data_IF_335453327126
#
_entry.id   IF_335453327126
#
_cell.length_a   1.000
_cell.length_b   1.000
_cell.length_c   1.000
_cell.angle_alpha   90.00
_cell.angle_beta   90.00
_cell.angle_gamma   90.00
#
_symmetry.space_group_name_H-M   'P 1'
#
loop_
_entity.id
_entity.type
_entity.pdbx_description
1 polymer ?
#
# COMPACT_ATOMS: atom_id res chain seq x y z
N UNK A 1 9.27 2.02 30.20
CA UNK A 1 9.92 1.12 29.48
C UNK A 1 9.29 0.54 28.51
N UNK A 2 9.48 0.79 27.05
CA UNK A 2 9.01 0.35 26.08
C UNK A 2 10.13 -0.95 25.31
N UNK A 3 9.12 -1.44 25.52
CA UNK A 3 10.29 -2.84 24.42
C UNK A 3 11.16 -2.66 23.40
N UNK A 4 12.16 -2.57 23.48
CA UNK A 4 13.11 -2.16 22.56
C UNK A 4 13.21 -3.49 21.50
N UNK A 5 12.89 -4.77 22.31
CA UNK A 5 13.22 -6.43 21.37
C UNK A 5 12.07 -6.33 19.97
N UNK A 6 11.05 -5.60 19.65
CA UNK A 6 10.88 -5.72 18.67
C UNK A 6 11.24 -4.92 17.87
N UNK A 7 11.66 -4.02 17.71
CA UNK A 7 12.39 -2.81 17.02
C UNK A 7 13.57 -3.50 16.44
N UNK A 8 14.27 -4.15 17.45
CA UNK A 8 15.78 -4.53 17.32
C UNK A 8 15.30 -6.12 15.80
N UNK A 9 14.49 -6.99 16.02
CA UNK A 9 13.80 -7.76 15.46
C UNK A 9 13.89 -7.54 13.70
N UNK A 10 12.74 -6.26 14.07
CA UNK A 10 12.28 -6.09 12.70
C UNK A 10 13.68 -5.41 11.89
N UNK A 11 14.49 -4.70 12.37
CA UNK A 11 15.88 -3.97 12.22
C UNK A 11 16.55 -5.61 11.59
N UNK A 12 16.68 -6.46 12.28
CA UNK A 12 17.67 -7.65 11.70
C UNK A 12 17.45 -8.03 9.92
N UNK A 13 15.85 -8.15 9.88
CA UNK A 13 15.17 -8.83 8.70
C UNK A 13 15.56 -7.94 7.24
N UNK A 14 15.34 -6.58 7.50
CA UNK A 14 15.25 -5.97 5.96
C UNK A 14 16.69 -5.02 6.40
N UNK A 15 17.00 -4.51 4.63
CA UNK A 15 17.57 -3.90 4.57
C UNK A 15 17.64 -3.07 4.60
N UNK A 16 18.70 -2.02 4.66
CA UNK A 16 19.29 -0.67 4.88
C UNK A 16 18.31 0.09 3.81
N UNK A 17 18.32 -0.22 2.22
CA UNK A 17 17.17 0.35 1.56
C UNK A 17 15.82 0.31 2.12
N UNK A 18 15.52 -0.95 2.29
CA UNK A 18 14.28 -1.27 2.82
C UNK A 18 13.64 -0.57 4.09
N UNK A 19 14.44 -0.45 5.14
CA UNK A 19 14.18 0.40 6.17
C UNK A 19 13.85 2.00 5.73
N UNK A 20 14.72 2.52 4.66
CA UNK A 20 14.06 3.57 4.37
C UNK A 20 13.70 3.82 3.48
N UNK A 21 13.29 2.93 3.01
CA UNK A 21 11.75 2.76 1.90
C UNK A 21 10.92 2.82 2.91
N UNK A 22 10.81 2.42 4.10
CA UNK A 22 9.69 2.09 4.97
C UNK A 22 9.48 3.38 5.39
N UNK A 23 10.41 3.89 5.89
CA UNK A 23 10.62 5.38 6.97
C UNK A 23 9.97 6.58 6.13
N UNK A 24 10.43 6.47 5.03
CA UNK A 24 10.32 7.52 3.75
C UNK A 24 8.29 7.62 3.95
N UNK A 25 8.42 6.24 3.21
CA UNK A 25 6.65 5.58 3.23
C UNK A 25 5.56 6.07 3.59
N UNK A 26 6.29 5.63 5.11
CA UNK A 26 5.24 5.60 6.30
C UNK A 26 5.58 7.26 6.88
N UNK A 27 5.98 8.27 6.74
CA UNK A 27 6.27 9.71 7.04
C UNK A 27 5.83 10.63 5.62
N UNK A 28 5.62 10.11 4.89
CA UNK A 28 4.56 10.85 3.48
C UNK A 28 6.01 11.60 2.89
N UNK A 29 7.39 11.45 3.32
CA UNK A 29 8.11 12.05 2.46
C UNK A 29 9.19 11.52 1.31
N UNK A 30 8.68 10.57 0.77
CA UNK A 30 8.87 9.55 -0.10
C UNK A 30 8.68 10.36 -1.39
N UNK A 31 7.65 10.95 -1.68
CA UNK A 31 7.32 11.65 -2.76
C UNK A 31 7.57 13.33 -2.85
N UNK A 32 8.11 13.54 -1.92
CA UNK A 32 8.96 15.07 -1.69
C UNK A 32 10.44 15.20 -1.62
N UNK A 33 10.91 14.07 -1.54
CA UNK A 33 12.39 13.96 -1.67
C UNK A 33 12.74 13.43 -3.27
N UNK A 34 11.85 12.82 -3.96
CA UNK A 34 11.77 12.23 -5.23
C UNK A 34 11.58 13.89 -5.82
N UNK A 35 10.80 14.44 -5.39
CA UNK A 35 10.75 16.10 -6.04
C UNK A 35 11.88 17.00 -5.59
N UNK A 36 12.61 16.85 -4.53
CA UNK A 36 13.76 17.35 -4.05
C UNK A 36 15.29 17.07 -5.02
N UNK A 37 15.48 15.86 -4.99
CA UNK A 37 16.22 15.14 -6.12
C UNK A 37 16.40 15.51 -7.43
N UNK A 38 14.98 15.48 -7.92
CA UNK A 38 14.56 16.10 -9.42
C UNK A 38 14.94 17.40 -9.65
N UNK A 39 15.30 17.99 -8.50
CA UNK A 39 15.52 19.74 -8.52
C UNK A 39 14.09 20.18 -8.71
N UNK A 40 12.88 19.87 -8.37
CA UNK A 40 11.58 20.33 -8.99
C UNK A 40 11.21 20.41 -9.75
N UNK A 41 11.79 19.98 -11.08
CA UNK A 41 11.60 19.93 -12.62
C UNK A 41 10.72 19.46 -13.01
N UNK A 42 9.88 18.32 -11.82
CA UNK A 42 8.44 17.51 -12.09
C UNK A 42 7.65 17.94 -10.63
N UNK A 43 6.44 18.30 -10.94
CA UNK A 43 5.58 18.17 -10.14
C UNK A 43 5.18 16.70 -8.83
N UNK A 44 4.96 16.84 -8.12
CA UNK A 44 4.79 15.29 -6.77
C UNK A 44 3.36 14.76 -7.67
N UNK A 45 2.59 15.13 -8.11
CA UNK A 45 1.67 14.28 -9.04
C UNK A 45 2.13 13.93 -10.27
N UNK A 46 2.64 15.02 -11.07
CA UNK A 46 3.87 13.83 -12.30
C UNK A 46 4.55 12.61 -11.84
N UNK A 47 5.38 13.17 -10.59
CA UNK A 47 6.18 12.05 -10.50
C UNK A 47 5.51 11.10 -9.85
N UNK A 48 4.78 10.92 -9.14
CA UNK A 48 3.77 9.66 -8.51
C UNK A 48 2.95 9.14 -9.75
N UNK A 49 2.46 9.81 -10.88
CA UNK A 49 1.52 9.15 -11.71
C UNK A 49 2.99 8.15 -12.86
N UNK A 50 3.87 8.50 -12.77
CA UNK A 50 5.34 8.53 -13.79
C UNK A 50 6.01 7.51 -13.32
N UNK A 51 6.39 6.90 -11.80
CA UNK A 51 6.32 6.01 -10.63
C UNK A 51 5.77 4.99 -10.96
N UNK A 52 4.64 5.23 -10.54
CA UNK A 52 3.37 4.03 -11.06
C UNK A 52 3.45 3.39 -12.24
N UNK A 53 3.33 4.74 -13.50
CA UNK A 53 3.16 3.82 -14.39
C UNK A 53 4.87 2.88 -14.85
N UNK A 54 5.42 3.49 -14.34
CA UNK A 54 7.30 3.06 -14.68
C UNK A 54 7.65 1.90 -13.69
N UNK A 55 7.92 1.93 -12.76
CA UNK A 55 8.41 1.22 -11.60
C UNK A 55 7.15 0.41 -11.12
N UNK A 56 6.06 0.45 -10.49
CA UNK A 56 4.97 -0.48 -10.03
C UNK A 56 4.24 -0.90 -10.90
N UNK A 57 3.80 -0.85 -12.33
CA UNK A 57 2.74 -1.16 -12.94
C UNK A 57 3.06 -1.40 -14.45
N UNK A 58 4.47 -1.09 -14.61
CA UNK A 58 5.18 -1.43 -16.08
C UNK A 58 5.40 -3.15 -16.38
N UNK A 59 4.86 -3.98 -17.20
CA UNK A 59 4.80 -4.92 -17.56
C UNK A 59 6.47 -5.35 -17.56
N UNK A 60 7.53 -4.70 -18.15
CA UNK A 60 8.93 -4.97 -18.66
C UNK A 60 9.71 -4.05 -18.05
N UNK A 61 11.28 -4.22 -17.33
CA UNK A 61 12.12 -3.47 -16.74
C UNK A 61 12.16 -2.28 -18.38
N UNK A 62 12.10 -0.98 -18.09
CA UNK A 62 11.69 0.17 -19.15
C UNK A 62 13.57 0.82 -18.34
N UNK A 63 13.79 0.84 -19.52
CA UNK A 63 15.54 2.37 -19.03
C UNK A 63 14.50 3.87 -19.36
N UNK A 64 13.91 3.98 -17.79
CA UNK A 64 13.56 5.82 -17.96
C UNK A 64 14.15 5.65 -16.61
N UNK A 65 14.36 7.07 -16.09
CA UNK A 65 14.90 7.69 -14.98
C UNK A 65 14.25 7.39 -14.06
N UNK A 66 12.97 7.43 -13.59
CA UNK A 66 12.63 6.98 -12.38
C UNK A 66 12.44 5.33 -12.17
N UNK A 67 12.78 4.64 -12.94
CA UNK A 67 13.06 3.45 -12.86
C UNK A 67 14.51 3.20 -12.19
N UNK A 68 15.59 3.67 -13.41
CA UNK A 68 17.32 3.63 -12.38
C UNK A 68 17.05 4.69 -11.48
N UNK A 69 16.60 5.44 -10.89
CA UNK A 69 16.49 6.32 -9.66
C UNK A 69 16.14 5.62 -8.57
N UNK A 70 14.81 5.00 -8.98
CA UNK A 70 14.52 3.41 -7.83
C UNK A 70 15.19 2.43 -7.29
N UNK A 71 15.94 2.31 -8.57
CA UNK A 71 16.93 0.52 -8.58
C UNK A 71 18.18 1.23 -8.17
N UNK A 72 18.51 2.55 -8.15
CA UNK A 72 19.94 3.23 -7.58
C UNK A 72 19.50 2.58 -5.98
N UNK A 73 19.02 3.94 -5.78
CA UNK A 73 18.17 4.10 -4.65
C UNK A 73 17.45 3.19 -3.38
N UNK A 74 16.92 2.06 -4.16
CA UNK A 74 15.87 1.22 -3.13
C UNK A 74 15.99 0.00 -4.18
N UNK A 75 17.17 -0.72 -4.04
CA UNK A 75 17.89 -1.38 -4.99
C UNK A 75 16.88 -2.96 -4.52
N UNK A 76 16.72 -3.37 -3.14
CA UNK A 76 16.44 -4.34 -2.74
C UNK A 76 14.61 -4.09 -2.77
N UNK A 77 14.34 -3.36 -2.20
CA UNK A 77 12.70 -3.17 -2.74
C UNK A 77 12.83 -3.24 -4.22
N UNK A 78 13.34 -2.79 -5.22
CA UNK A 78 12.57 -2.81 -6.72
C UNK A 78 12.86 -4.29 -6.83
N UNK A 79 13.92 -5.72 -6.37
CA UNK A 79 13.72 -6.46 -6.68
C UNK A 79 12.82 -7.44 -6.28
N UNK A 80 12.34 -6.85 -4.98
CA UNK A 80 10.46 -6.91 -4.55
C UNK A 80 9.87 -7.20 -6.01
N UNK A 81 9.80 -5.49 -5.82
CA UNK A 81 8.79 -5.19 -6.86
C UNK A 81 8.83 -6.13 -8.20
N UNK A 82 9.53 -6.59 -8.60
CA UNK A 82 9.95 -7.45 -9.91
C UNK A 82 9.60 -8.81 -9.69
N UNK A 83 9.82 -8.98 -8.07
CA UNK A 83 9.39 -10.39 -8.12
C UNK A 83 7.82 -10.46 -7.74
N UNK A 84 7.06 -9.10 -7.30
CA UNK A 84 5.76 -9.51 -7.07
C UNK A 84 4.88 -8.94 -8.41
N UNK A 85 5.70 -9.01 -9.35
CA UNK A 85 4.90 -8.59 -11.04
C UNK A 85 4.66 -9.89 -11.56
N UNK A 86 5.80 -11.20 -10.84
CA UNK A 86 5.78 -12.12 -11.89
C UNK A 86 4.73 -13.50 -11.41
N UNK A 87 4.16 -13.73 -12.09
CA UNK A 87 2.76 -14.73 -11.56
C UNK A 87 2.97 -16.00 -10.61
N UNK A 88 4.33 -16.50 -10.88
CA UNK A 88 4.82 -17.81 -10.77
C UNK A 88 5.90 -17.40 -8.76
N UNK A 89 5.77 -16.23 -8.36
CA UNK A 89 5.87 -15.92 -7.28
C UNK A 89 5.47 -15.75 -5.97
N UNK A 90 4.19 -16.20 -5.51
CA UNK A 90 3.05 -15.83 -4.78
C UNK A 90 3.19 -17.10 -4.36
N UNK A 91 3.57 -18.14 -3.95
CA UNK A 91 3.28 -19.41 -3.18
C UNK A 91 4.11 -19.09 -1.63
N UNK A 92 4.61 -17.67 -1.08
CA UNK A 92 5.14 -17.89 -0.07
C UNK A 92 5.00 -15.98 0.94
N UNK A 93 4.00 -15.29 0.32
CA UNK A 93 3.55 -14.15 0.88
C UNK A 93 1.96 -14.41 1.87
N UNK A 94 2.69 -14.52 2.97
CA UNK A 94 1.74 -14.59 4.46
C UNK A 94 0.27 -14.90 4.36
N UNK A 95 0.13 -15.98 3.58
CA UNK A 95 -0.83 -17.07 3.41
C UNK A 95 -2.14 -16.22 2.83
N UNK A 96 -1.61 -15.24 1.76
CA UNK A 96 -2.26 -14.43 0.58
C UNK A 96 -2.00 -15.32 -0.37
N UNK A 97 -3.18 -16.74 -1.05
CA UNK A 97 -2.94 -17.34 -1.84
C UNK A 97 -4.06 -16.01 -2.97
N UNK A 98 -2.93 -15.52 -3.96
CA UNK A 98 -3.85 -14.76 -5.34
C UNK A 98 -4.04 -16.02 -5.92
N UNK A 99 -5.42 -16.33 -6.30
CA UNK A 99 -5.69 -17.37 -7.03
C UNK A 99 -5.23 -16.94 -8.51
N UNK A 100 -3.93 -17.06 -9.39
CA UNK A 100 -3.93 -15.65 -10.63
C UNK A 100 -4.36 -16.79 -11.84
N UNK A 101 -4.69 -18.69 -11.36
CA UNK A 101 -5.52 -19.24 -12.64
C UNK A 101 -7.02 -18.92 -12.31
N UNK A 102 -7.59 -18.52 -11.31
CA UNK A 102 -9.01 -18.06 -11.95
C UNK A 102 -8.84 -16.63 -12.21
N UNK A 103 -7.90 -15.75 -12.56
CA UNK A 103 -8.34 -14.51 -13.50
C UNK A 103 -9.56 -13.59 -12.48
N UNK A 104 -9.59 -11.92 -12.93
CA UNK A 104 -10.50 -11.57 -12.51
C UNK A 104 -11.38 -11.72 -13.33
N UNK A 105 -13.28 -11.92 -12.91
CA UNK A 105 -14.34 -11.50 -13.77
C UNK A 105 -14.90 -10.31 -14.02
N UNK A 106 -14.91 -10.15 -15.20
CA UNK A 106 -15.52 -8.67 -15.75
C UNK A 106 -15.98 -8.55 -17.10
N UNK A 107 -17.17 -8.32 -16.73
CA UNK A 107 -18.66 -8.70 -17.49
C UNK A 107 -18.71 -10.40 -17.86
N UNK A 108 -18.85 -11.19 -17.06
CA UNK A 108 -18.40 -12.57 -17.17
C UNK A 108 -17.77 -13.10 -18.16
N UNK A 109 -16.38 -12.49 -18.33
CA UNK A 109 -15.42 -12.88 -18.88
C UNK A 109 -14.29 -13.34 -17.81
N UNK A 110 -13.70 -14.08 -17.83
CA UNK A 110 -12.43 -14.43 -17.04
C UNK A 110 -11.58 -13.83 -17.47
N UNK A 111 -10.57 -12.40 -17.24
CA UNK A 111 -9.36 -12.03 -17.57
C UNK A 111 -8.44 -12.87 -17.19
N UNK A 112 -7.49 -13.33 -17.29
CA UNK A 112 -6.09 -13.64 -16.83
C UNK A 112 -5.78 -12.31 -16.12
N UNK A 113 -4.81 -12.67 -15.19
CA UNK A 113 -4.13 -11.76 -14.49
C UNK A 113 -2.35 -11.63 -14.96
N UNK A 114 -2.17 -10.64 -15.34
CA UNK A 114 -0.93 -10.95 -16.42
C UNK A 114 0.13 -9.90 -15.82
N UNK A 115 1.12 -9.82 -15.83
CA UNK A 115 2.64 -9.33 -15.37
C UNK A 115 2.37 -7.94 -15.01
N UNK A 116 1.40 -7.20 -15.52
CA UNK A 116 0.86 -6.04 -15.62
C UNK A 116 -0.02 -5.36 -14.36
N UNK A 117 -0.98 -6.60 -14.21
CA UNK A 117 -1.97 -6.22 -13.49
C UNK A 117 -1.68 -7.19 -11.68
N UNK A 118 -0.56 -8.16 -11.75
CA UNK A 118 -0.12 -8.55 -10.84
C UNK A 118 0.12 -8.06 -9.61
N UNK A 119 1.33 -6.82 -9.22
CA UNK A 119 1.42 -6.12 -7.79
C UNK A 119 0.01 -5.33 -7.78
N UNK A 120 -0.76 -4.24 -8.60
CA UNK A 120 -1.39 -3.75 -8.62
C UNK A 120 -2.70 -4.39 -7.98
N UNK A 121 -3.32 -5.43 -8.83
CA UNK A 121 -4.28 -6.79 -7.79
C UNK A 121 -3.79 -6.61 -7.11
N UNK A 122 -2.57 -7.68 -6.28
CA UNK A 122 -1.84 -7.87 -5.02
C UNK A 122 -2.46 -6.74 -3.69
N UNK A 123 -1.80 -5.45 -4.10
CA UNK A 123 -2.14 -4.29 -3.44
C UNK A 123 -3.55 -4.10 -2.80
N UNK A 124 -4.33 -3.93 -4.15
CA UNK A 124 -5.78 -4.07 -3.90
C UNK A 124 -6.19 -4.78 -2.78
N UNK A 125 -6.23 -6.23 -3.40
CA UNK A 125 -6.75 -7.47 -2.29
C UNK A 125 -5.98 -7.03 -0.96
N UNK A 126 -4.67 -6.86 -0.76
CA UNK A 126 -4.33 -6.34 0.78
C UNK A 126 -5.35 -4.67 1.77
N UNK A 127 -5.65 -4.41 0.80
CA UNK A 127 -5.72 -2.77 1.25
C UNK A 127 -7.54 -3.68 1.44
N UNK A 128 -8.20 -3.89 0.14
CA UNK A 128 -9.48 -4.46 0.47
C UNK A 128 -9.75 -5.39 1.78
N UNK A 129 -8.83 -6.28 2.12
CA UNK A 129 -8.81 -6.98 3.15
C UNK A 129 -8.83 -6.63 4.41
N UNK A 130 -7.77 -5.13 4.83
CA UNK A 130 -7.68 -4.21 5.52
C UNK A 130 -8.71 -3.42 6.20
N UNK A 131 -9.44 -2.87 4.69
CA UNK A 131 -11.17 -2.28 5.05
C UNK A 131 -12.17 -2.98 5.54
N UNK A 132 -12.09 -4.39 4.78
CA UNK A 132 -13.35 -5.15 5.34
C UNK A 132 -12.97 -5.54 7.04
N UNK A 133 -12.18 -6.32 7.04
CA UNK A 133 -11.43 -6.13 8.89
C UNK A 133 -12.25 -4.67 9.66
N UNK A 134 -11.75 -3.73 8.94
CA UNK A 134 -12.22 -2.20 9.65
C UNK A 134 -13.51 -2.23 9.44
N UNK A 135 -13.97 -2.20 8.61
CA UNK A 135 -15.48 -2.33 8.57
C UNK A 135 -16.49 -3.43 9.64
N UNK A 136 -15.88 -4.40 9.38
CA UNK A 136 -16.37 -5.49 10.65
C UNK A 136 -16.35 -5.16 11.90
N UNK A 137 -15.05 -4.37 12.71
CA UNK A 137 -15.14 -3.90 14.07
C UNK A 137 -16.03 -2.83 13.93
N UNK A 138 -16.04 -1.38 12.81
CA UNK A 138 -17.04 -0.86 12.52
C UNK A 138 -18.63 -1.29 12.95
N UNK A 139 -19.19 -2.25 12.37
CA UNK A 139 -20.27 -3.12 12.72
C UNK A 139 -20.58 -3.16 13.86
N UNK A 140 -19.57 -4.45 14.43
CA UNK A 140 -19.02 -4.83 16.30
C UNK A 140 -19.63 -3.63 17.35
N UNK A 141 -19.39 -2.08 16.47
CA UNK A 141 -19.59 -1.03 17.31
C UNK A 141 -20.59 -0.75 17.32
N UNK A 142 -21.50 -1.17 16.21
CA UNK A 142 -22.94 -0.18 15.52
C UNK A 142 -22.74 0.92 15.08
N UNK A 143 -21.57 1.26 14.57
CA UNK A 143 -21.23 2.39 13.29
C UNK A 143 -21.64 1.92 12.06
N UNK A 144 -22.49 2.39 11.32
CA UNK A 144 -22.64 2.68 10.50
C UNK A 144 -21.65 3.50 8.95
N UNK A 145 -20.99 2.38 8.31
CA UNK A 145 -19.69 3.23 7.78
C UNK A 145 -19.86 2.19 6.31
N UNK A 146 -19.34 2.53 5.17
CA UNK A 146 -18.81 2.12 3.75
C UNK A 146 -17.43 2.36 3.56
N UNK A 147 -16.93 1.74 3.14
CA UNK A 147 -15.69 1.85 2.04
C UNK A 147 -15.69 2.36 1.11
N UNK A 148 -15.11 3.28 0.13
CA UNK A 148 -14.61 4.01 -1.05
C UNK A 148 -13.34 4.35 -1.16
N UNK A 149 -12.94 3.15 -1.85
CA UNK A 149 -11.52 3.23 -2.04
C UNK A 149 -10.43 3.07 -0.64
N UNK A 150 -9.79 4.02 -0.50
CA UNK A 150 -8.83 4.85 0.79
C UNK A 150 -9.61 5.15 1.78
N UNK A 151 -10.68 5.29 1.58
CA UNK A 151 -11.68 6.09 2.75
C UNK A 151 -12.81 5.40 3.38
N UNK A 152 -13.32 5.62 4.79
CA UNK A 152 -14.14 5.21 5.50
C UNK A 152 -15.13 6.00 5.21
N UNK A 153 -16.47 5.88 4.89
CA UNK A 153 -17.47 7.26 4.55
C UNK A 153 -18.58 6.86 5.71
N UNK A 154 -18.76 7.52 6.95
CA UNK A 154 -20.17 7.56 7.54
C UNK A 154 -21.19 8.74 7.41
N UNK A 155 -22.48 9.02 7.99
CA UNK A 155 -23.16 9.53 8.16
C UNK A 155 -22.93 10.88 8.50
N UNK A 156 -23.16 12.35 7.71
CA UNK A 156 -22.73 13.49 8.71
C UNK A 156 -23.16 13.33 10.02
N UNK A 157 -24.32 13.16 10.69
CA UNK A 157 -24.69 12.83 11.73
C UNK A 157 -23.84 12.57 13.09
N UNK A 158 -23.17 10.94 12.79
CA UNK A 158 -22.40 10.56 12.91
C UNK A 158 -21.07 10.93 12.95
N UNK A 159 -20.60 11.62 12.39
CA UNK A 159 -19.28 12.09 12.08
C UNK A 159 -18.74 12.60 13.32
N UNK A 160 -19.52 13.38 14.03
CA UNK A 160 -18.64 14.26 15.50
C UNK A 160 -18.16 13.14 16.23
N UNK A 161 -19.50 12.02 16.54
CA UNK A 161 -19.48 11.25 17.00
C UNK A 161 -18.31 9.85 17.27
N UNK A 162 -18.33 9.26 16.17
CA UNK A 162 -17.70 8.42 15.83
C UNK A 162 -16.27 8.50 15.50
N UNK A 163 -15.80 9.75 14.58
CA UNK A 163 -14.39 10.09 14.10
C UNK A 163 -13.53 9.81 14.94
N UNK A 164 -13.90 9.57 16.19
CA UNK A 164 -12.41 9.15 17.17
C UNK A 164 -12.22 7.55 17.75
N UNK A 165 -13.32 7.06 16.98
CA UNK A 165 -13.72 5.38 17.70
C UNK A 165 -13.48 4.35 15.88
N UNK A 166 -13.53 5.54 15.35
CA UNK A 166 -13.34 5.05 13.66
C UNK A 166 -11.67 5.15 13.81
N UNK A 167 -11.06 5.91 14.00
CA UNK A 167 -9.72 6.35 13.51
C UNK A 167 -9.12 5.28 14.81
N UNK A 168 -9.61 4.93 16.10
CA UNK A 168 -9.05 3.87 17.01
C UNK A 168 -9.06 2.72 16.26
N UNK A 169 -9.95 2.02 15.71
CA UNK A 169 -10.53 0.76 15.14
C UNK A 169 -9.57 0.90 14.03
N UNK A 170 -9.40 1.32 13.00
CA UNK A 170 -8.46 1.97 11.60
C UNK A 170 -6.91 1.50 12.42
N UNK A 171 -6.76 2.47 13.44
CA UNK A 171 -4.86 2.25 14.21
C UNK A 171 -5.01 1.03 14.80
N UNK A 172 -6.05 0.49 15.40
CA UNK A 172 -5.92 -1.05 15.55
C UNK A 172 -5.44 -2.30 14.89
N UNK A 173 -6.32 -2.06 13.60
CA UNK A 173 -6.15 -2.94 12.58
C UNK A 173 -4.63 -2.89 11.93
N UNK A 174 -4.41 -2.09 11.50
CA UNK A 174 -3.36 -1.42 11.00
C UNK A 174 -2.25 -2.17 11.34
N UNK A 175 -2.11 -1.64 13.18
CA UNK A 175 -1.00 -2.09 14.08
C UNK A 175 -0.58 -3.17 14.63
N UNK A 176 -2.06 -4.13 14.08
CA UNK A 176 -2.25 -5.54 14.32
C UNK A 176 -1.09 -6.34 12.61
N UNK A 177 -1.09 -5.52 11.82
CA UNK A 177 -0.31 -5.37 10.93
C UNK A 177 1.03 -5.69 10.79
N UNK A 178 1.49 -4.87 11.70
CA UNK A 178 2.62 -3.86 11.88
C UNK A 178 2.74 -2.39 11.25
N UNK A 179 1.44 -1.91 10.94
CA UNK A 179 1.60 -0.53 10.07
C UNK A 179 1.15 0.55 10.89
N UNK A 180 1.61 1.56 11.00
CA UNK A 180 1.32 3.05 11.84
C UNK A 180 1.00 4.08 10.26
N UNK A 181 -0.73 3.89 9.56
CA UNK A 181 -1.04 4.75 8.87
C UNK A 181 -1.53 6.38 9.47
N UNK A 182 -1.31 7.43 9.31
CA UNK A 182 -1.57 8.69 9.29
C UNK A 182 -3.00 8.59 8.65
N UNK A 183 -4.19 9.47 9.03
CA UNK A 183 -5.56 9.55 8.93
C UNK A 183 -5.68 11.11 8.98
N UNK A 184 -6.45 11.74 7.83
CA UNK A 184 -7.09 12.90 7.81
C UNK A 184 -8.83 12.66 7.75
N UNK A 185 -9.49 13.73 8.16
CA UNK A 185 -10.80 13.60 8.13
C UNK A 185 -11.43 14.90 7.56
N UNK A 186 -12.07 14.58 6.29
CA UNK A 186 -13.16 15.79 5.45
C UNK A 186 -14.07 15.25 5.37
N UNK A 187 -14.95 16.71 5.48
CA UNK A 187 -16.16 16.90 4.99
C UNK A 187 -16.57 17.27 3.73
N UNK A 188 -17.64 16.36 2.69
CA UNK A 188 -18.00 16.61 1.31
C UNK A 188 -19.25 16.91 1.76
#
# INVERSE_FOLDING_TARGET
MRNNKIDDFIIEKFTEDELMYIWKTTTGRFWDDIVEENKCKYSRSTIKKRMFAQVFYAKTEKDAIFVNQFKRDYPNVYELVIKWKSPLSYDNLSGYIVDYNKGVVYNGKVKGVDEETALPNLMMSLESDIFHEVLMELYRKNISAVHIHDAIVVPDSEVEVCASQIEEVMREVYKARGLHPTFSVDTY
#
